data_IF_670846582678
#
_entry.id   IF_670846582678
#
_cell.length_a   1.000
_cell.length_b   1.000
_cell.length_c   1.000
_cell.angle_alpha   90.00
_cell.angle_beta   90.00
_cell.angle_gamma   90.00
#
_symmetry.space_group_name_H-M   'P 1'
#
loop_
_entity.id
_entity.type
_entity.pdbx_description
1 polymer ?
#
# COMPACT_ATOMS: atom_id res chain seq x y z
N UNK A 1 16.44 -15.42 6.46
CA UNK A 1 15.15 -15.53 7.16
C UNK A 1 14.85 -14.40 7.02
N UNK A 2 13.06 -13.66 6.31
CA UNK A 2 12.10 -14.67 5.96
C UNK A 2 12.35 -14.63 4.13
N UNK A 3 12.76 -15.42 3.40
CA UNK A 3 12.23 -14.96 1.76
C UNK A 3 11.08 -15.06 1.58
N UNK A 4 10.31 -15.79 2.07
CA UNK A 4 8.81 -16.09 2.14
C UNK A 4 8.01 -14.66 2.13
N UNK A 5 8.13 -13.99 2.97
CA UNK A 5 7.27 -12.17 3.40
C UNK A 5 7.89 -11.51 1.93
N UNK A 6 9.13 -11.57 2.13
CA UNK A 6 9.88 -10.49 0.51
C UNK A 6 9.49 -11.14 -0.68
N UNK A 7 8.84 -12.46 -0.85
CA UNK A 7 8.34 -12.92 -2.04
C UNK A 7 7.23 -13.25 -2.20
N UNK A 8 5.95 -12.93 -1.54
CA UNK A 8 5.00 -12.53 -1.32
C UNK A 8 4.37 -11.41 -1.51
N UNK A 9 5.21 -10.02 -0.59
CA UNK A 9 5.38 -8.69 -0.52
C UNK A 9 5.84 -8.31 -2.03
N UNK A 10 6.59 -8.77 -2.93
CA UNK A 10 6.89 -8.17 -4.61
C UNK A 10 5.51 -8.98 -5.15
N UNK A 11 5.19 -10.16 -4.84
CA UNK A 11 3.57 -10.56 -5.40
C UNK A 11 2.49 -9.71 -5.45
N UNK A 12 2.12 -9.46 -3.99
CA UNK A 12 1.12 -8.46 -3.58
C UNK A 12 1.49 -6.70 -4.51
N UNK A 13 2.38 -6.09 -4.66
CA UNK A 13 3.47 -5.32 -5.19
C UNK A 13 2.70 -5.02 -6.42
N UNK A 14 3.09 -5.99 -7.19
CA UNK A 14 2.88 -6.15 -8.61
C UNK A 14 1.41 -5.94 -8.95
N UNK A 15 0.81 -6.94 -7.96
CA UNK A 15 -1.00 -7.24 -8.47
C UNK A 15 -1.45 -6.03 -7.73
N UNK A 16 -1.30 -5.53 -6.89
CA UNK A 16 -1.83 -3.85 -6.10
C UNK A 16 -1.49 -2.94 -7.51
N UNK A 17 -0.26 -2.93 -7.91
CA UNK A 17 -0.16 -1.43 -8.86
C UNK A 17 -1.17 -2.32 -10.56
N UNK A 18 -1.19 -3.30 -11.07
CA UNK A 18 -1.76 -3.55 -11.66
C UNK A 18 -2.93 -3.55 -11.70
N UNK A 19 -3.83 -4.18 -10.51
CA UNK A 19 -5.16 -3.31 -10.19
C UNK A 19 -5.43 -2.54 -10.35
N UNK A 20 -5.25 -1.57 -10.04
CA UNK A 20 -4.77 -0.30 -9.69
C UNK A 20 -4.81 0.81 -11.13
N UNK A 21 -4.05 0.13 -12.11
CA UNK A 21 -3.82 0.71 -13.47
C UNK A 21 -4.58 0.34 -13.92
N UNK A 22 -5.64 -1.19 -14.21
CA UNK A 22 -6.75 -1.42 -15.17
C UNK A 22 -7.60 -0.86 -14.03
N UNK A 23 -7.93 -0.47 -13.00
CA UNK A 23 -9.18 0.33 -12.49
C UNK A 23 -9.59 1.71 -12.55
N UNK A 24 -8.50 2.34 -13.02
CA UNK A 24 -8.14 3.72 -13.23
C UNK A 24 -7.68 4.09 -14.41
N UNK A 25 -7.01 3.65 -15.19
CA UNK A 25 -6.31 3.98 -16.27
C UNK A 25 -4.72 4.78 -16.03
N UNK A 26 -5.07 4.85 -15.11
CA UNK A 26 -3.84 5.70 -14.46
C UNK A 26 -2.40 4.93 -13.19
N UNK A 27 -1.45 5.31 -12.42
CA UNK A 27 -1.01 4.82 -11.74
C UNK A 27 -1.00 6.08 -10.85
N UNK A 28 -1.69 7.18 -11.05
CA UNK A 28 -2.10 8.36 -9.77
C UNK A 28 -3.17 7.84 -8.99
N UNK A 29 -3.23 8.46 -7.75
CA UNK A 29 -4.29 8.14 -6.55
C UNK A 29 -4.77 10.13 -6.62
N UNK A 30 -6.02 10.12 -6.97
CA UNK A 30 -6.32 11.48 -6.75
C UNK A 30 -7.27 11.45 -5.31
N UNK A 31 -6.50 12.54 -4.61
CA UNK A 31 -7.03 12.91 -2.48
C UNK A 31 -7.67 14.34 -3.05
N UNK A 32 -8.93 13.83 -2.70
CA UNK A 32 -9.61 15.34 -2.53
C UNK A 32 -9.48 15.71 -0.72
N UNK A 33 -8.84 17.11 -0.55
CA UNK A 33 -8.56 17.59 0.01
C UNK A 33 -9.90 18.16 1.35
N UNK A 34 -9.52 18.34 2.69
CA UNK A 34 -10.96 18.96 3.18
C UNK A 34 -10.91 20.24 3.05
N UNK A 35 -10.20 20.85 2.41
CA UNK A 35 -10.59 22.42 2.10
C UNK A 35 -11.22 22.65 0.44
N UNK A 36 -11.32 21.64 -0.46
CA UNK A 36 -11.93 21.54 -1.60
C UNK A 36 -10.60 21.27 -2.45
N UNK A 37 -9.16 21.41 -2.21
CA UNK A 37 -7.72 21.20 -2.66
C UNK A 37 -7.89 20.17 -3.14
N UNK A 38 -6.71 19.26 -3.99
CA UNK A 38 -6.62 18.01 -4.69
C UNK A 38 -5.42 17.78 -4.71
N UNK A 39 -4.62 16.40 -4.06
CA UNK A 39 -3.32 16.14 -3.80
C UNK A 39 -3.57 15.09 -4.87
N UNK A 40 -2.64 14.85 -5.67
CA UNK A 40 -2.49 13.48 -6.17
C UNK A 40 -0.67 12.57 -6.01
N UNK A 41 -1.35 11.61 -5.70
CA UNK A 41 -0.12 10.63 -5.44
C UNK A 41 0.36 9.69 -6.39
N UNK A 42 1.04 9.71 -6.89
CA UNK A 42 1.95 8.25 -7.75
C UNK A 42 1.86 7.22 -6.91
N UNK A 43 1.09 5.75 -6.82
CA UNK A 43 1.15 4.89 -6.45
C UNK A 43 2.81 3.89 -7.49
N UNK A 44 3.73 3.82 -6.65
CA UNK A 44 4.79 3.38 -7.09
C UNK A 44 5.05 1.76 -6.19
N UNK A 45 6.00 1.34 -7.01
CA UNK A 45 6.75 -0.06 -6.00
C UNK A 45 6.90 1.09 -4.71
N UNK A 46 8.07 1.39 -4.52
CA UNK A 46 8.07 2.02 -3.43
C UNK A 46 7.38 2.29 -2.39
N UNK A 47 6.41 3.26 -2.86
CA UNK A 47 5.41 3.92 -2.05
C UNK A 47 4.39 2.37 -1.43
N UNK A 48 4.21 1.72 -2.01
CA UNK A 48 3.56 0.61 -1.01
C UNK A 48 4.29 -0.33 -0.81
N UNK A 49 5.40 -0.55 -1.05
CA UNK A 49 6.72 -1.43 -0.42
C UNK A 49 6.73 -0.81 1.13
N UNK A 50 6.69 0.65 1.06
CA UNK A 50 6.95 1.36 2.53
C UNK A 50 6.05 0.95 3.48
N UNK A 51 4.26 1.21 2.63
CA UNK A 51 2.90 0.92 3.57
C UNK A 51 3.08 -0.97 4.08
N UNK A 52 3.81 -1.29 3.17
CA UNK A 52 3.62 -2.69 3.62
C UNK A 52 4.77 -3.12 4.78
N UNK A 53 5.84 -2.69 4.46
CA UNK A 53 7.08 -2.62 5.42
C UNK A 53 6.48 -1.91 6.82
N UNK A 54 5.76 -1.18 7.10
CA UNK A 54 5.20 -0.43 8.06
C UNK A 54 4.11 -1.33 8.75
N UNK A 55 3.61 -1.82 8.21
CA UNK A 55 2.54 -2.92 8.43
C UNK A 55 2.58 -3.93 8.81
N UNK A 56 4.00 -4.62 8.35
CA UNK A 56 4.94 -5.58 9.03
C UNK A 56 5.57 -5.21 10.40
N UNK A 57 6.17 -4.42 10.32
CA UNK A 57 6.61 -3.41 11.58
C UNK A 57 5.58 -3.57 12.89
N UNK A 58 4.23 -3.24 12.13
CA UNK A 58 3.16 -2.99 13.65
C UNK A 58 2.66 -4.42 13.60
N UNK A 59 2.88 -5.41 13.55
CA UNK A 59 2.28 -6.84 13.56
C UNK A 59 3.52 -7.55 14.26
N UNK A 60 4.73 -6.95 13.98
CA UNK A 60 5.84 -7.31 14.47
C UNK A 60 5.66 -6.97 15.73
N UNK A 61 5.32 -5.35 16.54
CA UNK A 61 5.02 -4.93 17.60
C UNK A 61 4.29 -5.35 18.53
N UNK A 62 3.21 -5.74 17.78
CA UNK A 62 1.96 -6.47 18.47
C UNK A 62 2.00 -7.92 18.89
N UNK A 63 2.22 -8.96 18.31
CA UNK A 63 2.46 -10.10 18.30
C UNK A 63 4.10 -10.87 18.62
N UNK A 64 5.13 -10.03 18.72
CA UNK A 64 6.49 -10.14 18.74
C UNK A 64 6.75 -10.80 17.91
N UNK A 65 8.13 -11.11 17.43
CA UNK A 65 8.73 -11.33 16.37
C UNK A 65 8.32 -13.19 15.82
N UNK A 66 8.22 -13.78 16.61
CA UNK A 66 7.50 -15.48 16.29
C UNK A 66 6.34 -15.35 15.55
N UNK A 67 5.68 -15.19 16.18
CA UNK A 67 4.21 -14.99 16.12
C UNK A 67 3.43 -14.46 14.94
N UNK A 68 4.39 -12.72 15.10
CA UNK A 68 4.19 -11.68 14.11
C UNK A 68 4.57 -12.25 12.70
N UNK A 69 5.91 -13.09 12.49
CA UNK A 69 6.36 -13.36 11.15
C UNK A 69 5.43 -14.78 10.87
N UNK A 70 4.44 -15.51 11.63
CA UNK A 70 3.87 -16.48 11.37
C UNK A 70 2.71 -15.64 10.78
N UNK A 71 1.85 -15.18 11.65
CA UNK A 71 0.89 -14.18 11.08
C UNK A 71 1.08 -13.55 9.32
N UNK A 72 2.29 -12.64 9.22
CA UNK A 72 2.32 -12.00 8.57
C UNK A 72 2.62 -13.12 7.11
N UNK A 73 3.60 -14.13 7.47
CA UNK A 73 3.07 -15.42 5.84
C UNK A 73 1.77 -15.86 5.86
N UNK A 74 1.27 -15.89 7.14
CA UNK A 74 -0.46 -16.53 6.60
C UNK A 74 -1.19 -15.47 5.77
N UNK A 75 -0.87 -14.11 6.26
CA UNK A 75 -2.01 -12.88 5.59
C UNK A 75 -1.51 -12.76 4.15
N UNK A 76 -0.19 -12.25 4.03
CA UNK A 76 0.47 -12.39 2.70
C UNK A 76 0.36 -13.62 1.52
N UNK A 77 0.30 -14.74 2.27
CA UNK A 77 0.01 -15.74 1.33
C UNK A 77 -0.97 -16.10 1.27
N UNK A 78 -2.09 -15.73 1.75
CA UNK A 78 -3.46 -15.94 1.25
C UNK A 78 -3.64 -14.43 0.37
N UNK A 79 -3.03 -13.10 0.26
CA UNK A 79 -3.47 -11.67 -0.38
C UNK A 79 -3.05 -12.22 -1.66
N UNK A 80 -2.19 -13.24 -2.18
CA UNK A 80 -2.05 -13.25 -3.91
C UNK A 80 -2.69 -14.74 -4.36
N UNK A 81 -2.98 -14.91 -5.25
CA UNK A 81 -3.12 -16.15 -6.36
C UNK A 81 -2.93 -15.87 -7.70
N UNK A 82 -3.22 -17.15 -8.17
CA UNK A 82 -3.00 -17.09 -10.34
C UNK A 82 -3.83 -17.65 -10.81
N UNK A 83 -3.91 -16.96 -11.86
CA UNK A 83 -4.95 -17.94 -12.65
C UNK A 83 -4.62 -17.39 -14.03
N UNK A 84 -4.91 -17.81 -15.15
CA UNK A 84 -5.03 -17.91 -16.69
C UNK A 84 -4.00 -16.35 -17.24
N UNK A 85 -4.53 -15.51 -16.59
CA UNK A 85 -3.98 -14.29 -16.49
C UNK A 85 -2.64 -13.70 -15.61
N UNK A 86 -1.80 -14.33 -14.90
CA UNK A 86 -0.88 -13.66 -13.97
C UNK A 86 -1.50 -14.05 -12.59
N UNK A 87 -0.82 -13.38 -11.41
CA UNK A 87 -0.94 -12.89 -10.56
C UNK A 87 -1.85 -11.88 -10.19
N UNK A 88 -2.61 -12.17 -9.20
CA UNK A 88 -3.68 -11.40 -8.87
C UNK A 88 -4.08 -10.79 -7.50
N UNK A 89 -4.65 -10.19 -6.93
CA UNK A 89 -4.86 -9.74 -5.34
C UNK A 89 -6.77 -10.63 -5.07
N UNK A 90 -6.77 -11.32 -3.72
CA UNK A 90 -7.73 -11.90 -3.83
C UNK A 90 -8.40 -10.95 -2.89
N UNK A 91 -9.67 -11.58 -2.63
CA UNK A 91 -10.48 -10.58 -2.04
C UNK A 91 -9.68 -9.96 -0.14
N UNK A 92 -9.03 -10.94 0.28
CA UNK A 92 -8.11 -10.60 1.64
C UNK A 92 -6.90 -9.52 1.35
N UNK A 93 -5.99 -9.74 -0.08
CA UNK A 93 -5.01 -9.03 -0.66
C UNK A 93 -5.58 -7.28 -1.25
N UNK A 94 -6.91 -7.17 -1.47
CA UNK A 94 -7.30 -6.12 -1.80
C UNK A 94 -7.81 -5.06 -1.00
N UNK A 95 -8.23 -6.07 0.34
CA UNK A 95 -8.64 -5.88 1.72
C UNK A 95 -7.46 -4.87 2.39
N UNK A 96 -6.67 -5.65 2.14
CA UNK A 96 -5.13 -5.32 3.23
C UNK A 96 -4.53 -3.86 2.27
N UNK A 97 -4.38 -4.22 0.78
CA UNK A 97 -3.87 -2.94 0.11
C UNK A 97 -5.25 -1.20 0.07
N UNK A 98 -6.38 -1.71 0.24
CA UNK A 98 -7.51 -0.52 0.23
C UNK A 98 -7.03 -0.03 1.36
N UNK A 99 -7.35 -1.02 3.15
CA UNK A 99 -6.86 -0.06 4.32
C UNK A 99 -5.25 0.54 4.14
N UNK A 100 -4.16 0.23 3.51
CA UNK A 100 -3.18 0.69 3.60
C UNK A 100 -2.80 2.17 2.50
N UNK A 101 -3.82 1.80 1.62
CA UNK A 101 -4.12 3.35 0.71
C UNK A 101 -5.06 4.19 1.70
N UNK A 102 -6.22 3.97 2.36
CA UNK A 102 -7.10 4.53 3.06
C UNK A 102 -5.78 5.32 4.18
N UNK A 103 -5.61 4.45 4.86
CA UNK A 103 -4.19 4.98 5.52
C UNK A 103 -3.55 6.47 5.21
N UNK A 104 -2.72 6.09 4.15
CA UNK A 104 -2.12 7.03 3.48
C UNK A 104 -2.78 7.98 2.58
N UNK A 105 -4.42 7.98 2.71
CA UNK A 105 -5.16 9.16 2.34
C UNK A 105 -5.15 10.08 3.32
N UNK A 106 -5.52 9.39 4.77
CA UNK A 106 -6.34 10.21 6.05
C UNK A 106 -4.79 10.57 6.10
N UNK A 107 -3.60 10.21 6.33
CA UNK A 107 -1.84 10.98 6.76
C UNK A 107 -1.76 12.42 5.39
N UNK A 108 -2.20 12.03 4.18
CA UNK A 108 -2.19 13.51 3.68
C UNK A 108 -3.23 14.16 3.69
N UNK A 109 -4.52 13.98 4.46
CA UNK A 109 -5.41 14.98 4.50
C UNK A 109 -5.43 15.49 5.51
N UNK A 110 -4.22 15.20 6.75
CA UNK A 110 -4.19 15.53 7.77
C UNK A 110 -2.67 16.78 7.59
N UNK A 111 -2.04 16.32 6.89
CA UNK A 111 -0.93 17.56 6.50
C UNK A 111 -1.57 18.86 6.53
N UNK A 112 -1.22 19.69 7.25
CA UNK A 112 -1.27 21.06 6.47
C UNK A 112 -0.84 21.44 5.04
N UNK A 113 -1.20 21.96 4.46
CA UNK A 113 -0.86 22.36 3.14
C UNK A 113 0.13 23.04 3.11
N UNK A 114 2.04 22.39 2.56
CA UNK A 114 2.58 23.36 2.52
C UNK A 114 2.25 24.51 1.66
N UNK A 115 2.56 25.11 2.15
CA UNK A 115 2.69 26.63 1.46
C UNK A 115 3.85 26.90 0.85
N UNK A 116 3.92 26.39 -0.21
CA UNK A 116 5.25 27.10 -1.82
C UNK A 116 5.07 28.43 -1.33
N UNK A 117 5.89 28.47 -0.04
CA UNK A 117 6.83 30.46 0.41
C UNK A 117 6.54 31.09 -1.14
N UNK A 118 5.25 31.96 -1.12
CA UNK A 118 6.02 33.08 -2.22
C UNK A 118 7.36 33.64 -1.95
N UNK A 119 8.42 33.20 -2.70
CA UNK A 119 9.49 33.72 -2.99
C UNK A 119 9.29 34.91 -4.31
N UNK A 120 8.72 35.82 -3.68
CA UNK A 120 8.94 36.98 -4.03
C UNK A 120 9.91 37.61 -2.83
N UNK A 121 11.09 38.12 -3.55
CA UNK A 121 12.21 39.59 -3.86
C UNK A 121 13.14 38.80 -4.16
#
# INVERSE_FOLDING_TARGET
MNNLISTYRRRILKAALLRHQRKTGSSLLVIKLNKGGISTIELTEILLDGLLRKFERLALGEYGNVEGVKALKGIYSNSVDVNGSGEFLTESGKELIDELISELVEFVKKQKPVTAESGNE
#
